data_IF_257063714702
#
_entry.id   IF_257063714702
#
_cell.length_a   1.000
_cell.length_b   1.000
_cell.length_c   1.000
_cell.angle_alpha   90.00
_cell.angle_beta   90.00
_cell.angle_gamma   90.00
#
_symmetry.space_group_name_H-M   'P 1'
#
loop_
_entity.id
_entity.type
_entity.pdbx_description
1 polymer ?
#
# COMPACT_ATOMS: atom_id res chain seq x y z
N UNK A 1 -8.78 2.65 0.52
CA UNK A 1 -8.90 1.12 1.49
C UNK A 1 -8.60 -0.07 0.57
N UNK A 2 -7.98 -1.41 1.34
CA UNK A 2 -7.86 -2.35 0.88
C UNK A 2 -8.73 -3.55 1.57
N UNK A 3 -9.27 -4.74 0.65
CA UNK A 3 -10.39 -5.27 1.17
C UNK A 3 -9.81 -6.77 1.44
N UNK A 4 -10.01 -7.74 2.17
CA UNK A 4 -9.42 -9.10 2.54
C UNK A 4 -9.37 -9.66 1.48
N UNK A 5 -9.94 -9.38 0.23
CA UNK A 5 -9.40 -9.90 -0.75
C UNK A 5 -8.65 -8.98 -1.75
N UNK A 6 -7.84 -8.28 -0.90
CA UNK A 6 -7.08 -6.94 -2.01
C UNK A 6 -7.62 -6.29 -2.71
N UNK A 7 -8.73 -6.39 -3.26
CA UNK A 7 -9.44 -4.72 -3.69
C UNK A 7 -9.65 -4.01 -3.30
N UNK A 8 -8.69 -2.68 -4.02
CA UNK A 8 -8.87 -1.38 -3.54
C UNK A 8 -10.30 -0.31 -3.68
N UNK A 9 -11.10 -0.13 -2.57
CA UNK A 9 -12.10 0.30 -2.30
C UNK A 9 -12.00 1.91 -1.78
N UNK A 10 -12.96 2.26 -2.10
CA UNK A 10 -13.50 4.00 -1.60
C UNK A 10 -13.33 4.66 0.05
N UNK A 11 -12.95 4.84 0.51
CA UNK A 11 -12.93 5.28 1.94
C UNK A 11 -13.50 6.15 1.89
N UNK A 12 -15.08 6.16 2.29
CA UNK A 12 -16.28 6.77 2.56
C UNK A 12 -15.66 7.58 3.45
N UNK A 13 -15.35 7.10 4.59
CA UNK A 13 -15.36 7.91 6.13
C UNK A 13 -14.19 8.14 6.10
N UNK A 14 -13.44 8.61 5.35
CA UNK A 14 -11.87 9.58 5.21
C UNK A 14 -11.34 9.06 6.55
N UNK A 15 -11.04 7.92 7.03
CA UNK A 15 -10.42 7.65 7.80
C UNK A 15 -9.27 6.49 7.56
N UNK A 16 -8.29 7.19 8.17
CA UNK A 16 -6.98 6.19 8.12
C UNK A 16 -7.00 5.02 9.21
N UNK A 17 -8.02 3.93 9.13
CA UNK A 17 -7.51 2.58 9.94
C UNK A 17 -6.78 1.33 9.09
N UNK A 18 -6.39 1.28 8.06
CA UNK A 18 -5.34 0.89 7.45
C UNK A 18 -3.95 1.08 7.94
N UNK A 19 -3.20 0.17 7.81
CA UNK A 19 -1.53 0.29 8.11
C UNK A 19 -0.94 -0.76 7.29
N UNK A 20 0.02 -0.87 6.43
CA UNK A 20 0.95 -1.79 5.76
C UNK A 20 2.14 -1.57 6.50
N UNK A 21 3.06 -2.88 6.73
CA UNK A 21 4.18 -3.11 8.02
C UNK A 21 4.95 -4.56 6.65
N UNK A 22 6.34 -4.28 6.82
CA UNK A 22 7.34 -5.13 6.32
C UNK A 22 8.30 -5.30 7.43
N UNK A 23 9.12 -6.54 7.26
CA UNK A 23 10.20 -7.33 8.41
C UNK A 23 10.86 -8.03 7.24
N UNK A 24 12.30 -8.87 8.31
CA UNK A 24 12.56 -9.41 7.33
C UNK A 24 12.26 -10.74 7.23
N UNK A 25 11.16 -11.08 7.02
CA UNK A 25 10.05 -11.97 7.42
C UNK A 25 9.56 -12.61 5.66
N UNK A 26 9.99 -12.09 5.46
CA UNK A 26 9.39 -12.05 3.36
C UNK A 26 8.16 -11.77 3.00
N UNK A 27 7.69 -10.93 4.13
CA UNK A 27 6.36 -10.20 3.85
C UNK A 27 6.14 -9.20 4.25
N UNK A 28 5.02 -8.55 3.17
CA UNK A 28 4.55 -7.32 3.58
C UNK A 28 2.77 -7.77 4.19
N UNK A 29 2.79 -6.75 5.23
CA UNK A 29 1.33 -7.34 5.80
C UNK A 29 0.36 -5.82 5.60
N UNK A 30 -0.83 -6.18 5.62
CA UNK A 30 -1.68 -5.19 6.01
C UNK A 30 -2.77 -5.74 6.94
N UNK A 31 -3.32 -4.71 7.80
CA UNK A 31 -3.71 -4.29 9.29
C UNK A 31 -4.99 -3.47 9.32
N UNK A 32 -6.25 -3.46 10.11
CA UNK A 32 -7.19 -2.92 10.10
C UNK A 32 -7.52 -2.91 11.74
N UNK A 33 -7.48 -1.20 11.79
CA UNK A 33 -7.46 -0.82 13.44
C UNK A 33 -9.02 -1.04 13.96
N UNK A 34 -9.80 -0.51 12.76
CA UNK A 34 -11.37 -0.64 13.17
C UNK A 34 -11.30 -1.82 14.10
N UNK A 35 -12.94 -1.94 14.79
CA UNK A 35 -13.55 -3.49 15.55
C UNK A 35 -13.93 -4.35 14.63
N UNK A 36 -13.35 -5.40 13.96
CA UNK A 36 -14.00 -6.24 13.43
C UNK A 36 -15.83 -6.49 13.74
N UNK A 37 -16.40 -6.66 12.83
CA UNK A 37 -17.92 -6.14 12.95
C UNK A 37 -18.79 -7.49 13.73
N UNK A 38 -17.76 -8.42 13.74
CA UNK A 38 -18.52 -9.78 14.73
C UNK A 38 -17.95 -9.70 15.68
N UNK A 39 -18.67 -9.68 16.66
CA UNK A 39 -18.29 -9.74 18.58
C UNK A 39 -18.12 -8.99 19.66
N UNK A 40 -18.64 -8.06 19.49
CA UNK A 40 -18.08 -7.58 20.65
C UNK A 40 -19.10 -7.07 21.47
N UNK A 41 -18.88 -8.20 22.90
CA UNK A 41 -19.76 -7.68 23.76
C UNK A 41 -19.26 -6.19 24.48
N UNK A 42 -20.29 -5.76 24.85
CA UNK A 42 -20.09 -4.12 25.41
C UNK A 42 -19.32 -4.57 26.89
N UNK A 43 -18.01 -3.51 26.92
CA UNK A 43 -17.34 -3.63 27.92
C UNK A 43 -17.99 -3.36 29.22
N UNK A 44 -17.95 -4.02 30.79
CA UNK A 44 -18.46 -4.21 31.42
C UNK A 44 -17.92 -2.80 32.89
N UNK A 45 -18.72 -2.78 33.26
CA UNK A 45 -18.35 -1.32 33.96
C UNK A 45 -17.20 -1.58 34.93
N UNK A 46 -16.82 -2.61 35.47
CA UNK A 46 -15.60 -2.80 35.81
C UNK A 46 -14.12 -2.76 34.81
N UNK A 47 -14.30 -2.86 33.64
CA UNK A 47 -13.12 -2.82 32.79
C UNK A 47 -13.07 -1.57 32.62
N UNK A 48 -13.88 -0.52 32.60
CA UNK A 48 -13.73 0.53 32.52
C UNK A 48 -12.86 1.24 33.75
N UNK A 49 -13.39 1.00 35.21
CA UNK A 49 -12.06 1.19 36.23
C UNK A 49 -11.36 0.73 36.14
N UNK A 50 -10.63 0.24 35.61
CA UNK A 50 -9.27 -0.70 35.29
C UNK A 50 -8.62 -0.16 34.60
N UNK A 51 -7.85 1.28 35.74
CA UNK A 51 -7.07 1.95 35.55
C UNK A 51 -5.87 1.90 34.50
N UNK A 52 -5.73 3.10 33.92
CA UNK A 52 -4.90 3.44 32.73
C UNK A 52 -3.76 3.15 33.37
N UNK A 53 -2.65 2.56 33.04
CA UNK A 53 -1.35 2.45 34.52
C UNK A 53 -0.64 3.04 33.67
N UNK A 54 -0.63 3.50 32.24
CA UNK A 54 0.69 3.58 31.26
C UNK A 54 0.11 5.12 30.37
N UNK A 55 -1.42 5.50 30.70
CA UNK A 55 -1.68 6.98 30.07
C UNK A 55 -2.10 6.46 28.58
N UNK A 56 -2.39 5.49 28.49
CA UNK A 56 -2.68 5.06 26.34
C UNK A 56 -4.46 5.13 26.67
N UNK A 57 -4.98 5.87 25.84
CA UNK A 57 -6.25 5.50 25.42
C UNK A 57 -7.17 4.28 25.54
N UNK A 58 -8.31 3.98 26.08
CA UNK A 58 -8.48 2.84 25.73
C UNK A 58 -9.12 2.20 24.43
N UNK A 59 -9.25 3.63 23.60
CA UNK A 59 -9.81 3.30 22.36
C UNK A 59 -9.24 2.67 21.16
N UNK A 60 -8.41 1.80 21.61
CA UNK A 60 -7.89 0.53 21.00
C UNK A 60 -7.64 -1.00 21.60
N UNK A 61 -8.47 -0.51 22.83
CA UNK A 61 -8.53 -2.45 23.84
C UNK A 61 -8.70 -3.05 23.05
N UNK A 62 -10.02 -3.01 21.90
CA UNK A 62 -10.23 -4.12 21.12
C UNK A 62 -8.92 -4.85 20.59
N UNK A 63 -7.92 -4.41 20.24
CA UNK A 63 -6.60 -4.49 19.03
C UNK A 63 -6.34 -5.70 19.88
N UNK A 64 -6.00 -5.19 21.52
CA UNK A 64 -5.02 -6.08 22.30
C UNK A 64 -4.74 -7.87 22.18
N UNK A 65 -3.75 -8.14 22.07
CA UNK A 65 -3.43 -9.30 21.78
C UNK A 65 -4.26 -10.26 20.79
N UNK A 66 -5.18 -9.59 20.17
CA UNK A 66 -5.98 -10.27 18.80
C UNK A 66 -5.64 -9.64 17.72
N UNK A 67 -4.96 -8.56 17.62
CA UNK A 67 -5.05 -7.71 16.14
C UNK A 67 -4.01 -8.74 15.43
N UNK A 68 -4.72 -9.21 14.32
CA UNK A 68 -3.65 -10.13 13.07
C UNK A 68 -4.07 -9.35 11.81
N UNK A 69 -2.78 -9.29 10.89
CA UNK A 69 -2.94 -8.46 9.61
C UNK A 69 -3.98 -9.75 8.70
N UNK A 70 -5.57 -8.62 8.26
CA UNK A 70 -5.76 -9.56 7.61
C UNK A 70 -5.43 -10.01 5.67
N UNK A 71 -4.44 -9.31 5.51
CA UNK A 71 -4.12 -9.78 4.56
C UNK A 71 -2.51 -9.50 4.33
N UNK A 72 -1.64 -10.96 3.64
CA UNK A 72 -0.18 -10.84 3.47
C UNK A 72 0.25 -11.11 2.02
N UNK A 73 1.27 -10.58 1.88
CA UNK A 73 1.73 -10.47 0.61
C UNK A 73 3.31 -11.21 0.53
N UNK A 74 3.39 -12.65 0.30
CA UNK A 74 4.34 -13.46 0.96
C UNK A 74 5.37 -12.61 -0.82
N UNK A 75 6.90 -12.52 -0.42
CA UNK A 75 7.35 -11.67 -1.27
C UNK A 75 8.24 -13.31 -2.18
N UNK A 76 7.83 -13.88 -3.44
CA UNK A 76 8.23 -14.73 -4.00
C UNK A 76 9.36 -14.23 -5.07
N UNK A 77 10.49 -14.70 -5.34
CA UNK A 77 11.31 -14.32 -7.20
C UNK A 77 10.50 -14.72 -7.90
N UNK A 78 10.88 -14.20 -8.81
CA UNK A 78 9.96 -13.98 -10.42
C UNK A 78 10.21 -15.28 -11.13
N UNK A 79 12.17 -15.54 -11.35
CA UNK A 79 12.38 -16.47 -11.86
C UNK A 79 11.84 -18.12 -11.40
N UNK A 80 12.45 -18.10 -9.57
CA UNK A 80 12.70 -19.27 -9.09
C UNK A 80 11.38 -19.69 -8.19
N UNK A 81 10.55 -18.26 -7.80
CA UNK A 81 9.54 -19.10 -6.63
C UNK A 81 9.95 -18.94 -5.75
N UNK A 82 11.02 -18.68 -5.32
CA UNK A 82 11.81 -18.96 -3.90
C UNK A 82 11.28 -17.61 -3.01
N UNK A 83 10.83 -18.22 -1.75
CA UNK A 83 11.00 -17.07 -0.95
C UNK A 83 12.48 -16.61 -0.61
N UNK A 84 13.03 -15.76 -0.84
CA UNK A 84 14.60 -15.25 -0.69
C UNK A 84 14.88 -13.59 -0.18
N UNK A 85 13.47 -12.93 -0.36
CA UNK A 85 13.54 -11.52 -0.34
C UNK A 85 13.46 -11.26 1.00
N UNK A 86 14.03 -10.06 1.57
CA UNK A 86 13.87 -9.99 2.93
C UNK A 86 14.30 -8.21 2.88
N UNK A 87 12.18 -7.60 2.94
CA UNK A 87 11.93 -6.39 2.84
C UNK A 87 12.21 -5.17 4.07
N UNK A 88 13.09 -3.97 3.29
CA UNK A 88 13.22 -3.63 4.41
C UNK A 88 12.24 -1.80 4.30
N UNK A 89 12.12 -1.74 2.58
CA UNK A 89 11.66 -0.41 2.28
C UNK A 89 10.33 -0.93 1.46
N UNK A 90 8.98 0.14 1.19
CA UNK A 90 8.04 0.06 0.14
C UNK A 90 7.55 0.71 -0.42
N UNK A 91 6.87 1.25 -1.52
CA UNK A 91 6.49 2.07 -1.96
C UNK A 91 5.23 2.00 -2.77
N UNK A 92 3.76 2.25 -2.37
CA UNK A 92 2.79 2.56 -3.56
C UNK A 92 2.29 3.43 -3.90
N UNK A 93 1.73 3.53 -4.96
CA UNK A 93 1.35 4.27 -6.00
C UNK A 93 0.46 5.32 -5.24
N UNK A 94 -0.89 5.07 -5.08
CA UNK A 94 -1.64 5.35 -4.39
C UNK A 94 -1.58 5.81 -2.69
N UNK A 95 -1.04 7.03 -2.97
CA UNK A 95 -1.18 7.46 -1.31
C UNK A 95 -2.51 8.41 -1.18
N UNK A 96 -3.42 8.43 -0.39
CA UNK A 96 -4.34 9.55 -0.36
C UNK A 96 -4.21 10.55 -1.33
N UNK A 97 -5.49 10.55 -2.53
CA UNK A 97 -5.43 11.52 -3.62
C UNK A 97 -6.64 12.22 -3.61
N UNK A 98 -6.76 13.17 -4.16
CA UNK A 98 -7.51 14.02 -4.52
C UNK A 98 -9.03 13.43 -4.86
N UNK A 99 -9.97 14.18 -4.10
CA UNK A 99 -11.53 13.24 -4.23
C UNK A 99 -12.36 14.09 -5.38
N UNK A 100 -11.92 15.24 -6.11
CA UNK A 100 -12.56 15.39 -7.37
C UNK A 100 -11.88 14.64 -8.87
N UNK A 101 -11.00 13.67 -8.81
CA UNK A 101 -11.27 12.51 -9.66
C UNK A 101 -11.74 11.54 -9.79
N UNK A 102 -12.45 10.97 -8.33
CA UNK A 102 -13.40 10.34 -8.30
C UNK A 102 -14.53 10.97 -8.97
N UNK A 103 -15.65 12.05 -8.80
CA UNK A 103 -16.49 12.79 -8.98
C UNK A 103 -16.59 12.79 -10.57
N UNK A 104 -15.14 13.04 -11.73
CA UNK A 104 -15.09 12.92 -13.36
C UNK A 104 -15.37 11.87 -13.53
N UNK A 105 -14.69 10.71 -12.68
CA UNK A 105 -15.11 9.40 -13.21
C UNK A 105 -16.55 8.79 -13.34
N UNK A 106 -17.11 9.08 -11.97
CA UNK A 106 -18.52 8.79 -11.90
C UNK A 106 -19.63 10.07 -13.05
N UNK A 107 -18.99 10.67 -13.54
CA UNK A 107 -19.86 11.94 -14.23
C UNK A 107 -19.68 11.61 -15.98
N UNK A 108 -18.30 10.50 -16.06
CA UNK A 108 -18.43 10.01 -17.32
C UNK A 108 -18.68 8.61 -17.38
N UNK A 109 -19.13 7.88 -16.47
CA UNK A 109 -19.69 6.50 -16.47
C UNK A 109 -21.08 7.19 -16.42
N UNK A 110 -21.64 8.01 -16.05
CA UNK A 110 -22.81 8.46 -16.23
C UNK A 110 -23.45 8.62 -17.46
N UNK A 111 -22.55 9.62 -18.15
CA UNK A 111 -22.26 9.82 -19.76
C UNK A 111 -22.52 8.52 -20.59
N UNK A 112 -21.97 7.59 -20.57
CA UNK A 112 -21.66 6.81 -21.22
C UNK A 112 -22.89 5.41 -20.84
N UNK A 113 -23.74 6.07 -19.97
CA UNK A 113 -24.96 5.30 -19.90
C UNK A 113 -26.03 5.71 -20.45
N UNK A 114 -26.14 7.07 -20.28
CA UNK A 114 -27.31 7.84 -21.11
C UNK A 114 -27.37 7.07 -23.07
N UNK A 115 -25.72 6.98 -23.57
CA UNK A 115 -26.35 6.03 -24.81
C UNK A 115 -26.78 4.74 -25.01
N UNK A 116 -27.11 4.08 -23.97
CA UNK A 116 -27.79 2.67 -24.23
C UNK A 116 -29.07 3.01 -23.70
N UNK A 117 -29.97 3.50 -24.30
CA UNK A 117 -31.69 3.83 -24.20
C UNK A 117 -32.02 2.22 -24.58
N UNK A 118 -31.84 1.43 -23.07
CA UNK A 118 -33.42 0.30 -23.38
C UNK A 118 -33.59 -0.31 -21.93
N UNK A 119 -33.74 -0.14 -20.47
CA UNK A 119 -34.53 -1.10 -19.52
C UNK A 119 -33.52 -1.02 -18.13
N UNK A 120 -34.51 -0.33 -17.36
CA UNK A 120 -34.60 0.07 -15.40
C UNK A 120 -33.11 -0.44 -15.06
N UNK A 121 -32.36 0.30 -14.63
CA UNK A 121 -31.87 0.18 -13.49
C UNK A 121 -31.69 0.93 -12.32
N UNK A 122 -32.50 1.60 -11.05
CA UNK A 122 -32.55 2.38 -10.40
C UNK A 122 -31.16 3.02 -9.46
N UNK A 123 -30.97 3.81 -9.26
CA UNK A 123 -29.92 4.50 -8.80
C UNK A 123 -30.07 4.24 -7.56
N UNK A 124 -28.60 3.42 -6.84
CA UNK A 124 -28.84 3.10 -5.43
C UNK A 124 -28.82 4.50 -4.57
N UNK A 125 -28.75 5.68 -4.81
CA UNK A 125 -28.52 6.78 -4.17
C UNK A 125 -29.92 7.49 -3.69
N UNK A 126 -31.41 6.88 -4.59
CA UNK A 126 -32.78 7.39 -4.20
C UNK A 126 -33.40 6.77 -3.18
N UNK A 127 -32.70 5.89 -2.74
CA UNK A 127 -33.66 5.02 -1.22
C UNK A 127 -33.48 5.64 0.02
N UNK A 128 -34.07 7.02 0.67
CA UNK A 128 -33.99 7.42 1.73
C UNK A 128 -33.80 6.34 3.06
N UNK A 129 -34.04 5.24 2.94
CA UNK A 129 -33.89 4.23 3.75
C UNK A 129 -32.87 3.15 4.08
N UNK A 130 -31.16 3.30 3.06
CA UNK A 130 -29.96 2.71 3.19
C UNK A 130 -29.29 3.99 3.71
N UNK A 131 -29.75 3.84 5.41
CA UNK A 131 -27.91 4.50 6.32
C UNK A 131 -27.05 4.15 5.53
N UNK A 132 -25.99 5.25 5.75
CA UNK A 132 -24.28 5.06 5.17
C UNK A 132 -23.66 3.43 5.71
N UNK A 133 -24.34 3.14 6.66
CA UNK A 133 -23.46 1.70 7.15
C UNK A 133 -24.10 0.44 6.36
N UNK A 134 -24.55 0.88 5.35
CA UNK A 134 -24.89 -0.63 4.46
C UNK A 134 -24.88 -0.50 3.03
N UNK A 135 -23.81 0.65 2.40
CA UNK A 135 -23.32 1.26 1.09
C UNK A 135 -22.48 -0.38 1.21
N UNK A 136 -22.20 -1.25 0.06
CA UNK A 136 -21.25 -1.55 -0.51
C UNK A 136 -20.37 -1.50 -0.53
N UNK A 137 -18.56 -0.74 0.08
CA UNK A 137 -17.70 0.03 -0.35
C UNK A 137 -17.37 -0.52 -1.69
N UNK A 138 -17.78 1.06 -2.27
CA UNK A 138 -17.45 0.66 -3.99
C UNK A 138 -15.82 0.45 -4.16
N UNK A 139 -15.86 -0.66 -5.06
CA UNK A 139 -14.41 -0.76 -5.70
C UNK A 139 -14.30 -0.06 -6.75
N UNK A 140 -12.76 0.18 -6.42
CA UNK A 140 -12.12 1.24 -7.13
C UNK A 140 -11.39 0.25 -8.53
N UNK A 141 -11.75 1.59 -9.24
CA UNK A 141 -11.30 0.45 -11.06
C UNK A 141 -10.14 1.69 -11.09
N UNK A 142 -8.82 0.87 -11.87
CA UNK A 142 -7.87 1.99 -12.24
C UNK A 142 -6.93 2.22 -11.17
N UNK A 143 -6.61 1.46 -10.05
CA UNK A 143 -6.16 1.79 -8.71
C UNK A 143 -5.09 0.73 -9.30
N UNK A 144 -3.65 1.18 -8.93
CA UNK A 144 -2.39 0.56 -9.27
C UNK A 144 -2.83 -0.85 -8.06
N UNK A 145 -2.35 -1.70 -7.68
CA UNK A 145 -2.10 -2.89 -6.81
C UNK A 145 -0.83 -3.45 -6.96
N UNK A 146 0.01 -2.72 -7.84
CA UNK A 146 2.16 -2.93 -7.52
C UNK A 146 2.21 -2.23 -6.96
N UNK A 147 3.49 -2.39 -5.94
CA UNK A 147 4.04 -1.31 -5.18
C UNK A 147 5.54 -2.08 -5.38
N UNK A 148 6.62 -1.15 -5.32
CA UNK A 148 8.15 -1.44 -4.85
C UNK A 148 8.20 -1.52 -3.75
N UNK A 149 9.55 -2.60 -3.60
CA UNK A 149 9.97 -3.18 -2.17
C UNK A 149 11.77 -3.22 -2.66
N UNK A 150 12.08 -2.71 -1.65
CA UNK A 150 13.39 -2.45 -1.30
C UNK A 150 13.95 -2.90 -0.20
N UNK A 151 14.90 -4.64 -0.63
CA UNK A 151 15.82 -5.63 0.56
C UNK A 151 16.82 -5.22 1.04
N UNK A 152 17.14 -6.26 2.08
CA UNK A 152 18.22 -6.19 3.02
C UNK A 152 19.56 -6.33 1.73
N UNK A 153 19.75 -7.13 0.55
CA UNK A 153 20.29 -7.48 0.07
C UNK A 153 20.65 -5.99 -1.32
N UNK A 154 19.88 -5.09 -1.05
CA UNK A 154 20.09 -4.08 -2.18
C UNK A 154 19.72 -4.34 -4.06
N UNK A 155 18.21 -5.16 -3.72
CA UNK A 155 17.37 -5.80 -4.46
C UNK A 155 16.24 -4.80 -4.33
N UNK A 156 15.70 -4.17 -5.73
CA UNK A 156 14.19 -3.82 -5.93
C UNK A 156 13.33 -5.07 -6.57
N UNK A 157 12.40 -4.80 -5.67
CA UNK A 157 11.03 -5.90 -6.09
C UNK A 157 9.76 -5.32 -6.82
N UNK A 158 9.02 -5.54 -7.37
CA UNK A 158 8.06 -5.11 -8.00
C UNK A 158 6.85 -5.85 -7.95
N UNK A 159 5.79 -6.02 -6.70
CA UNK A 159 4.67 -7.10 -6.05
C UNK A 159 3.88 -6.62 -6.78
N UNK A 160 2.51 -7.10 -6.58
CA UNK A 160 1.25 -6.85 -6.82
C UNK A 160 0.39 -7.59 -5.36
N UNK A 161 0.01 -6.91 -4.81
CA UNK A 161 -0.48 -7.40 -3.75
C UNK A 161 -1.74 -8.30 -3.67
N UNK A 162 -2.63 -8.10 -5.19
CA UNK A 162 -3.99 -8.74 -5.38
C UNK A 162 -3.77 -10.11 -5.20
N UNK A 163 -4.22 -10.68 -4.54
CA UNK A 163 -4.02 -12.52 -4.34
C UNK A 163 -5.14 -12.85 -5.87
N UNK A 164 -4.06 -14.16 -6.06
CA UNK A 164 -4.84 -14.79 -6.97
C UNK A 164 -5.74 -16.24 -6.32
N UNK A 165 -6.40 -16.83 -7.35
CA UNK A 165 -7.22 -17.83 -6.74
C UNK A 165 -6.70 -18.68 -7.81
N UNK A 166 -6.25 -19.79 -6.76
CA UNK A 166 -5.25 -21.49 -7.35
C UNK A 166 -6.51 -21.67 -8.06
N UNK A 167 -5.93 -22.18 -9.64
CA UNK A 167 -7.25 -23.33 -10.26
C UNK A 167 -7.94 -24.46 -9.51
N UNK A 168 -6.50 -25.36 -8.51
CA UNK A 168 -7.11 -26.43 -7.97
C UNK A 168 -7.09 -26.34 -6.25
N UNK A 169 -6.86 -25.01 -5.62
CA UNK A 169 -7.46 -24.68 -4.57
C UNK A 169 -8.43 -24.14 -4.28
N UNK A 170 -9.12 -23.59 -3.17
CA UNK A 170 -9.90 -22.25 -2.69
C UNK A 170 -8.82 -21.80 -2.00
N UNK A 171 -7.59 -21.91 -2.08
CA UNK A 171 -7.32 -21.15 -1.09
C UNK A 171 -6.47 -19.91 -2.29
N UNK A 172 -6.57 -18.42 -1.64
CA UNK A 172 -5.85 -17.38 -1.84
C UNK A 172 -4.20 -17.57 -2.12
N UNK A 173 -3.62 -17.23 -2.60
CA UNK A 173 -2.15 -16.77 -2.44
C UNK A 173 -1.86 -15.70 -3.10
N UNK A 174 -0.22 -15.54 -2.82
CA UNK A 174 -0.08 -14.28 -3.37
C UNK A 174 0.90 -13.89 -4.63
N UNK A 175 0.63 -13.46 -5.93
CA UNK A 175 0.91 -13.77 -7.16
C UNK A 175 2.60 -13.76 -6.53
N UNK A 176 3.36 -14.31 -7.60
CA UNK A 176 5.01 -14.23 -7.98
C UNK A 176 5.59 -12.86 -8.33
N UNK A 177 6.67 -12.30 -7.64
CA UNK A 177 7.13 -10.85 -8.28
C UNK A 177 6.87 -10.73 -9.47
N UNK A 178 6.49 -9.26 -9.95
CA UNK A 178 6.42 -9.41 -11.38
C UNK A 178 7.73 -9.08 -11.69
N UNK A 179 8.87 -8.65 -11.41
CA UNK A 179 9.80 -8.06 -11.34
C UNK A 179 10.96 -7.97 -10.16
N UNK A 180 12.08 -8.19 -10.35
CA UNK A 180 13.19 -8.18 -9.51
C UNK A 180 14.87 -8.08 -9.79
N UNK A 181 15.56 -6.83 -9.38
CA UNK A 181 17.01 -6.59 -9.83
C UNK A 181 17.69 -5.90 -8.76
N UNK A 182 18.96 -5.80 -8.88
CA UNK A 182 20.06 -5.60 -7.77
C UNK A 182 19.98 -4.09 -7.91
N UNK A 183 19.60 -3.26 -7.00
CA UNK A 183 19.85 -1.31 -7.74
C UNK A 183 20.79 -0.74 -6.88
N UNK A 184 21.34 -1.29 -5.90
CA UNK A 184 22.42 -0.55 -5.02
C UNK A 184 23.46 -2.09 -4.32
N UNK A 185 24.35 -1.62 -3.86
CA UNK A 185 25.49 -2.36 -2.70
C UNK A 185 25.03 -2.75 -1.85
N UNK A 186 24.43 -3.62 -1.12
CA UNK A 186 24.22 -3.56 0.44
C UNK A 186 22.31 -3.34 0.50
N UNK A 187 21.76 -2.85 2.18
CA UNK A 187 20.73 -2.94 1.96
C UNK A 187 20.18 -1.17 1.57
N UNK A 188 19.39 -1.22 0.72
CA UNK A 188 17.94 -0.31 0.74
C UNK A 188 17.78 0.41 1.69
N UNK A 189 18.03 1.89 2.33
CA UNK A 189 18.13 2.93 2.72
C UNK A 189 16.77 3.40 2.65
N UNK A 190 16.48 3.87 1.34
CA UNK A 190 15.57 4.77 1.08
C UNK A 190 14.61 4.06 -0.22
N UNK A 191 13.53 4.26 -0.01
CA UNK A 191 12.79 4.13 -1.16
C UNK A 191 11.46 4.90 -0.70
N UNK A 192 11.36 6.09 -2.41
CA UNK A 192 11.12 6.95 -1.96
C UNK A 192 9.85 7.38 -3.71
N UNK A 193 9.04 7.75 -4.10
CA UNK A 193 7.67 8.19 -4.81
C UNK A 193 7.87 9.59 -5.01
N UNK A 194 8.61 10.50 -6.28
CA UNK A 194 8.46 11.43 -6.60
C UNK A 194 6.65 12.28 -6.29
N UNK A 195 6.63 13.16 -5.05
CA UNK A 195 5.37 13.98 -5.07
C UNK A 195 4.80 14.73 -6.69
N UNK A 196 5.62 14.92 -7.53
CA UNK A 196 5.03 15.60 -8.44
C UNK A 196 5.20 14.44 -9.57
N UNK A 197 5.91 13.00 -9.81
CA UNK A 197 5.63 12.05 -11.22
C UNK A 197 5.29 10.97 -10.02
N UNK A 198 3.84 10.81 -10.33
CA UNK A 198 3.52 9.05 -9.80
C UNK A 198 4.29 8.24 -10.06
N UNK A 199 4.55 8.43 -11.31
CA UNK A 199 5.45 7.02 -11.69
C UNK A 199 6.94 6.48 -11.45
N UNK A 200 7.73 8.07 -10.85
CA UNK A 200 9.07 8.39 -10.53
C UNK A 200 9.45 7.60 -8.86
N UNK A 201 10.44 6.79 -9.29
CA UNK A 201 11.19 6.37 -7.90
C UNK A 201 12.26 6.29 -7.71
N UNK A 202 12.89 6.89 -6.64
CA UNK A 202 14.18 7.13 -5.79
C UNK A 202 14.45 6.04 -5.22
N UNK A 203 15.21 5.43 -5.17
CA UNK A 203 16.22 4.31 -4.41
C UNK A 203 17.61 4.59 -4.10
N UNK A 204 17.82 4.56 -2.45
CA UNK A 204 19.01 4.68 -2.47
C UNK A 204 19.67 3.30 -1.24
N UNK A 205 20.60 2.79 -1.35
CA UNK A 205 21.56 2.33 -0.57
C UNK A 205 22.71 1.89 -0.53
N UNK A 206 24.09 2.23 0.28
CA UNK A 206 24.95 1.54 0.37
C UNK A 206 25.99 3.20 0.18
N UNK A 207 26.83 3.36 -0.91
CA UNK A 207 27.05 4.66 -1.38
C UNK A 207 26.61 5.24 -2.74
N UNK A 208 25.90 4.67 -3.53
CA UNK A 208 24.67 5.08 -4.74
C UNK A 208 23.08 5.26 -4.35
N UNK A 209 22.88 5.68 -5.06
CA UNK A 209 21.32 5.92 -5.62
C UNK A 209 20.44 5.81 -7.30
N UNK A 210 19.41 5.59 -6.88
CA UNK A 210 19.02 5.15 -8.92
C UNK A 210 17.65 6.32 -9.05
N UNK A 211 17.07 6.66 -10.09
CA UNK A 211 15.90 7.05 -9.73
C UNK A 211 15.13 5.65 -11.31
N UNK A 212 14.09 5.34 -10.67
CA UNK A 212 13.26 4.30 -11.57
C UNK A 212 12.12 4.80 -12.07
N UNK A 213 11.98 4.38 -13.00
CA UNK A 213 10.60 4.66 -13.92
C UNK A 213 10.18 3.41 -13.66
N UNK A 214 8.41 3.51 -12.73
CA UNK A 214 7.96 2.34 -13.24
C UNK A 214 7.37 1.52 -13.94
N UNK A 215 6.77 0.43 -13.95
CA UNK A 215 6.93 -0.70 -15.17
C UNK A 215 7.85 -0.08 -16.28
N UNK A 216 8.82 0.17 -16.04
CA UNK A 216 9.96 0.60 -17.25
C UNK A 216 11.14 -0.57 -16.43
N UNK A 217 11.73 -1.37 -16.53
CA UNK A 217 12.51 -2.83 -16.22
C UNK A 217 13.94 -2.49 -16.95
N UNK A 218 13.48 -2.29 -18.10
CA UNK A 218 15.21 -2.51 -18.87
C UNK A 218 16.49 -1.40 -18.36
N UNK A 219 16.14 -0.71 -17.45
CA UNK A 219 16.72 0.00 -16.93
C UNK A 219 16.52 1.57 -16.01
N UNK A 220 17.44 1.87 -14.97
CA UNK A 220 17.14 3.11 -14.60
C UNK A 220 17.14 4.84 -15.54
N UNK A 221 16.21 5.12 -15.03
CA UNK A 221 16.32 7.01 -15.45
C UNK A 221 17.78 7.74 -15.37
N UNK A 222 18.12 7.07 -14.06
CA UNK A 222 18.98 7.67 -13.61
C UNK A 222 20.31 6.72 -12.58
N UNK A 223 21.29 6.49 -13.00
CA UNK A 223 22.36 5.92 -12.16
C UNK A 223 23.27 6.87 -11.76
N UNK A 224 23.32 6.66 -9.71
CA UNK A 224 24.09 7.86 -10.06
C UNK A 224 25.87 6.91 -9.53
N UNK A 225 26.80 7.49 -9.78
CA UNK A 225 28.26 7.04 -9.71
C UNK A 225 28.27 7.40 -8.05
N UNK A 226 29.28 6.19 -7.30
CA UNK A 226 29.45 6.06 -5.69
C UNK A 226 29.86 7.36 -5.36
N UNK A 227 28.81 7.46 -4.20
CA UNK A 227 29.87 8.86 -3.81
C UNK A 227 30.45 8.12 -2.49
N UNK A 228 31.33 9.18 -1.96
CA UNK A 228 32.58 8.96 -0.92
C UNK A 228 31.99 8.47 0.25
N UNK A 229 30.83 9.07 0.99
CA UNK A 229 30.40 8.21 1.89
C UNK A 229 28.98 7.85 1.82
N UNK A 230 28.50 7.00 3.08
CA UNK A 230 27.36 5.84 3.25
C UNK A 230 26.36 6.95 2.86
N UNK A 231 25.28 6.82 2.02
CA UNK A 231 24.28 6.85 2.05
C UNK A 231 23.01 6.75 2.87
N UNK A 232 22.19 7.68 3.73
CA UNK A 232 21.70 7.14 4.85
C UNK A 232 20.35 7.22 4.91
N UNK A 233 19.96 8.42 4.15
CA UNK A 233 18.85 8.41 3.70
C UNK A 233 18.72 9.58 2.32
N UNK A 234 17.15 9.16 1.50
CA UNK A 234 17.15 10.44 0.68
C UNK A 234 15.74 10.55 0.41
N UNK A 235 15.18 12.00 0.13
CA UNK A 235 14.09 12.52 0.09
C UNK A 235 13.63 13.41 -0.87
N UNK A 236 12.59 13.58 -1.64
CA UNK A 236 12.53 14.35 -2.49
C UNK A 236 11.59 15.79 -2.36
N UNK A 237 12.11 16.98 -2.55
CA UNK A 237 11.47 17.95 -2.57
C UNK A 237 10.26 17.95 -2.51
N UNK A 238 9.28 18.81 -1.72
CA UNK A 238 7.68 18.77 -1.41
C UNK A 238 6.88 20.02 -2.57
N UNK A 239 8.19 20.70 -2.55
CA UNK A 239 7.48 22.16 -3.52
C UNK A 239 8.17 22.37 -4.86
N UNK A 240 9.44 21.43 -5.02
CA UNK A 240 10.33 21.34 -6.13
C UNK A 240 10.09 20.54 -7.42
N UNK A 241 9.80 19.94 -8.28
CA UNK A 241 10.07 19.16 -9.22
C UNK A 241 11.29 18.78 -9.42
N UNK A 242 11.62 17.41 -9.86
CA UNK A 242 13.02 17.17 -9.68
C UNK A 242 14.59 17.77 -8.80
N UNK A 243 14.13 18.64 -7.86
CA UNK A 243 15.28 17.97 -6.83
C UNK A 243 15.02 17.21 -5.58
N UNK A 244 15.87 16.62 -4.81
CA UNK A 244 15.73 15.79 -4.17
C UNK A 244 17.00 15.60 -3.03
N UNK A 245 16.94 15.69 -1.83
CA UNK A 245 17.91 15.51 -0.97
C UNK A 245 18.60 14.06 -0.43
N UNK A 246 19.87 14.18 -0.24
CA UNK A 246 20.51 13.19 -0.15
C UNK A 246 21.67 13.39 1.29
N UNK A 247 20.89 12.35 2.33
CA UNK A 247 21.69 12.62 3.90
C UNK A 247 22.72 11.65 4.10
N UNK A 248 23.84 11.40 4.48
CA UNK A 248 24.88 10.66 4.05
C UNK A 248 25.54 11.04 5.60
N UNK A 249 26.62 10.01 6.15
CA UNK A 249 27.15 9.29 7.24
C UNK A 249 28.02 10.49 7.53
N UNK A 250 28.20 11.10 8.45
CA UNK A 250 29.48 11.70 9.03
C UNK A 250 30.19 10.67 9.68
N UNK A 251 31.20 11.17 8.62
CA UNK A 251 32.96 10.43 9.21
C UNK A 251 33.81 11.21 10.70
#
# INVERSE_FOLDING_TARGET
>A
MVTVQGLPTENLAMNCSQIMTCAFDNQVLFWETRVPRAGVKPLSKKEREIINPMGVPLTFKHLDLIWKPFLRVTLQSPETGTVEFAPRKFSIRETQGDRDVLNQEDKELFEKKKDTSLGQFVNPLDDPNKTLSQAKAKVLQNVDTFFYIGTEDGQLVYQDWMPQKDQDSTKFFTPKAAWSTIVVDGPVVALKRSPFFKDVILVAGGWMFQIWREKIHSGSLLHAAPLKEKITDVEWSPTRPGVFYISKQNV
#
